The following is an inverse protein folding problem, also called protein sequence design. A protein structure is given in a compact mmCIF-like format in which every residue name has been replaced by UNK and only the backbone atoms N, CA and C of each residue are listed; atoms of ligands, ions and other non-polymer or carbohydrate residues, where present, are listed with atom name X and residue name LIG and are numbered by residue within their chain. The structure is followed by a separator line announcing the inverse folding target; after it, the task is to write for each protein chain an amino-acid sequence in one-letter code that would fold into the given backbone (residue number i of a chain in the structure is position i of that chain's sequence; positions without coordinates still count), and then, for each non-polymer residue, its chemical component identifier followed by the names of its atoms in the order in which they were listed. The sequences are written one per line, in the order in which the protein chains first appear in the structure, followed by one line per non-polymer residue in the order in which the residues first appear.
data_IF_667173585483
#
_entry.id   IF_667173585483
#
_cell.length_a   1.000
_cell.length_b   1.000
_cell.length_c   1.000
_cell.angle_alpha   90.00
_cell.angle_beta   90.00
_cell.angle_gamma   90.00
#
_symmetry.space_group_name_H-M   'P 1'
#
loop_
_entity.id
_entity.type
_entity.pdbx_description
1 polymer ?
#
# COMPACT_ATOMS: atom_id res chain seq x y z
N UNK A 1 22.86 -10.16 -30.42
CA UNK A 1 22.00 -11.28 -29.57
C UNK A 1 20.72 -11.16 -30.48
N UNK A 2 20.28 -10.65 -31.77
CA UNK A 2 19.30 -10.52 -32.47
C UNK A 2 19.50 -11.51 -34.12
N UNK A 3 20.81 -11.95 -33.95
CA UNK A 3 21.01 -12.82 -34.84
C UNK A 3 20.96 -14.28 -34.83
N UNK A 4 20.64 -14.98 -33.75
CA UNK A 4 20.79 -16.28 -33.11
C UNK A 4 18.82 -16.65 -33.64
N UNK A 5 18.11 -15.58 -33.24
CA UNK A 5 16.97 -16.25 -33.08
C UNK A 5 16.34 -17.03 -34.97
N UNK A 6 17.19 -15.83 -36.02
CA UNK A 6 16.63 -16.63 -37.23
C UNK A 6 16.74 -18.22 -37.60
N UNK A 7 18.26 -18.74 -37.01
CA UNK A 7 18.86 -19.70 -37.58
C UNK A 7 17.92 -21.04 -36.76
N UNK A 8 17.42 -20.84 -35.58
CA UNK A 8 16.39 -21.44 -35.08
C UNK A 8 15.43 -22.03 -35.49
N UNK A 9 14.32 -21.03 -36.29
CA UNK A 9 13.48 -21.28 -36.83
C UNK A 9 13.56 -22.02 -37.98
N UNK A 10 14.72 -21.92 -39.11
CA UNK A 10 14.91 -23.13 -40.23
C UNK A 10 14.85 -23.86 -39.71
N UNK A 11 15.55 -24.56 -38.74
CA UNK A 11 15.97 -26.00 -38.52
C UNK A 11 14.50 -26.98 -38.11
N UNK A 12 13.46 -26.13 -37.50
CA UNK A 12 12.32 -26.90 -37.32
C UNK A 12 11.38 -26.83 -38.13
N UNK A 13 11.37 -26.21 -39.38
CA UNK A 13 10.38 -25.87 -40.65
C UNK A 13 10.83 -27.35 -41.58
N UNK A 14 11.42 -28.26 -41.00
CA UNK A 14 11.67 -29.19 -41.70
C UNK A 14 10.60 -30.50 -41.38
N UNK A 15 10.20 -30.68 -40.34
CA UNK A 15 9.64 -31.60 -39.78
C UNK A 15 8.01 -31.49 -39.75
N UNK A 16 7.51 -29.98 -39.68
CA UNK A 16 6.14 -29.47 -39.16
C UNK A 16 5.71 -28.53 -40.26
N UNK A 17 4.51 -28.64 -40.98
CA UNK A 17 3.59 -27.56 -41.99
C UNK A 17 3.42 -26.12 -40.36
N UNK A 18 4.22 -26.31 -39.67
CA UNK A 18 3.98 -25.03 -38.32
C UNK A 18 4.00 -23.66 -38.86
N UNK A 19 2.96 -22.81 -38.86
CA UNK A 19 3.50 -21.67 -38.84
C UNK A 19 3.91 -20.78 -37.74
N UNK A 20 4.71 -20.09 -38.20
CA UNK A 20 5.72 -19.24 -36.85
C UNK A 20 4.84 -19.02 -35.87
N UNK A 21 3.97 -17.80 -36.01
CA UNK A 21 2.69 -17.90 -35.48
C UNK A 21 2.02 -19.01 -34.11
N UNK A 22 1.96 -20.23 -34.42
CA UNK A 22 1.41 -20.88 -34.03
C UNK A 22 2.49 -21.40 -32.29
N UNK A 23 4.12 -20.78 -32.45
CA UNK A 23 4.77 -20.46 -31.49
C UNK A 23 4.51 -19.85 -30.63
N UNK A 24 3.16 -18.79 -30.80
CA UNK A 24 2.95 -17.61 -30.23
C UNK A 24 2.05 -18.41 -28.85
N UNK A 25 1.34 -19.88 -29.14
CA UNK A 25 0.86 -20.66 -28.77
C UNK A 25 1.32 -21.49 -27.45
N UNK A 26 2.70 -21.57 -27.58
CA UNK A 26 3.67 -22.08 -26.28
C UNK A 26 3.95 -21.34 -25.52
N UNK A 27 3.43 -19.59 -25.29
CA UNK A 27 3.57 -18.71 -24.10
C UNK A 27 2.44 -19.06 -23.35
N UNK A 28 2.75 -19.06 -22.02
CA UNK A 28 1.67 -19.19 -21.14
C UNK A 28 0.77 -18.00 -21.27
N UNK A 29 -0.41 -17.94 -21.15
CA UNK A 29 -1.61 -16.86 -20.94
C UNK A 29 -2.03 -16.62 -19.23
N UNK A 30 -1.71 -15.63 -18.85
CA UNK A 30 -2.91 -15.36 -17.35
C UNK A 30 -4.00 -14.97 -17.62
N UNK A 31 -4.85 -15.42 -16.72
CA UNK A 31 -6.31 -14.07 -16.83
C UNK A 31 -6.08 -13.44 -15.12
N UNK A 32 -6.48 -12.24 -15.27
CA UNK A 32 -6.59 -11.83 -13.81
C UNK A 32 -7.48 -10.43 -13.73
N UNK A 33 -8.41 -10.29 -13.06
CA UNK A 33 -9.31 -9.05 -12.97
C UNK A 33 -9.72 -8.74 -14.41
N UNK A 34 -10.28 -9.47 -15.28
CA UNK A 34 -11.02 -9.10 -16.27
C UNK A 34 -10.05 -9.30 -17.63
N UNK A 35 -8.06 -9.18 -17.24
CA UNK A 35 -7.61 -9.00 -18.47
C UNK A 35 -6.94 -9.90 -18.88
N UNK A 36 -6.05 -9.83 -19.88
CA UNK A 36 -5.14 -11.19 -20.41
C UNK A 36 -3.93 -10.90 -20.34
N UNK A 37 -2.96 -11.65 -19.95
CA UNK A 37 -1.50 -11.10 -19.49
C UNK A 37 -0.26 -12.13 -19.59
N UNK A 38 0.71 -11.91 -21.06
CA UNK A 38 0.75 -12.90 -21.90
C UNK A 38 2.18 -12.99 -20.44
N UNK A 39 2.59 -14.21 -20.86
CA UNK A 39 4.54 -14.55 -20.37
C UNK A 39 5.19 -13.78 -20.40
N UNK A 40 5.55 -13.61 -18.94
CA UNK A 40 6.51 -12.65 -18.42
C UNK A 40 6.15 -11.26 -18.37
N UNK A 41 5.37 -11.01 -19.06
CA UNK A 41 4.36 -9.49 -18.51
C UNK A 41 4.26 -9.21 -17.00
N UNK A 42 4.27 -7.96 -16.69
CA UNK A 42 3.97 -7.77 -15.21
C UNK A 42 2.74 -6.82 -15.53
N UNK A 43 2.35 -6.83 -13.88
CA UNK A 43 1.39 -5.82 -13.41
C UNK A 43 1.11 -6.02 -12.45
N UNK A 44 0.53 -5.17 -11.76
CA UNK A 44 -0.38 -4.20 -10.33
C UNK A 44 -1.21 -5.52 -9.69
N UNK A 45 -1.37 -5.73 -8.69
CA UNK A 45 -2.72 -6.23 -7.86
C UNK A 45 -2.73 -5.54 -6.53
N UNK A 46 -3.53 -5.75 -5.71
CA UNK A 46 -3.76 -5.16 -4.84
C UNK A 46 -2.78 -5.91 -3.51
N UNK A 47 -2.44 -7.28 -3.95
CA UNK A 47 -1.22 -7.67 -2.89
C UNK A 47 0.20 -7.41 -3.31
N UNK A 48 0.39 -6.54 -4.55
CA UNK A 48 1.92 -5.78 -4.91
C UNK A 48 1.82 -6.47 -6.46
N UNK A 49 3.16 -6.11 -6.91
CA UNK A 49 3.58 -6.66 -8.09
C UNK A 49 3.85 -8.18 -8.87
N UNK A 50 2.78 -8.37 -9.74
CA UNK A 50 2.60 -9.63 -9.90
C UNK A 50 3.29 -9.72 -11.60
N UNK A 51 3.52 -11.12 -11.71
CA UNK A 51 4.09 -11.85 -13.47
C UNK A 51 3.04 -13.11 -13.38
N UNK A 52 3.14 -12.83 -15.13
CA UNK A 52 2.71 -14.20 -15.81
C UNK A 52 3.74 -15.06 -15.98
N UNK A 53 3.86 -16.34 -15.52
CA UNK A 53 4.91 -17.01 -15.34
C UNK A 53 4.27 -17.85 -16.52
N UNK A 54 5.74 -18.50 -17.11
CA UNK A 54 5.27 -19.42 -18.85
C UNK A 54 4.55 -20.41 -18.76
N UNK A 55 4.31 -20.56 -16.98
CA UNK A 55 3.46 -22.22 -16.88
C UNK A 55 1.68 -21.59 -16.45
N UNK A 56 1.57 -20.56 -16.80
CA UNK A 56 0.20 -19.81 -16.84
C UNK A 56 0.07 -19.64 -15.27
N UNK A 57 0.81 -19.32 -14.30
CA UNK A 57 0.48 -19.12 -12.87
C UNK A 57 0.83 -17.82 -12.80
N UNK A 58 0.05 -16.79 -12.11
CA UNK A 58 0.55 -15.56 -11.43
C UNK A 58 1.10 -15.38 -10.46
N UNK A 59 2.57 -15.21 -10.06
CA UNK A 59 3.54 -15.03 -9.16
C UNK A 59 3.40 -13.65 -9.08
N UNK A 60 2.94 -13.50 -7.34
CA UNK A 60 2.92 -11.80 -6.76
C UNK A 60 4.21 -11.75 -5.56
N UNK A 61 4.53 -10.97 -6.06
CA UNK A 61 5.85 -9.87 -4.74
C UNK A 61 5.17 -8.85 -4.50
N UNK A 62 4.57 -9.02 -2.38
CA UNK A 62 4.40 -7.71 -2.03
C UNK A 62 5.33 -6.63 -1.87
N UNK A 63 5.12 -5.44 -2.12
CA UNK A 63 5.16 -4.33 -2.29
C UNK A 63 5.01 -3.72 -1.13
N UNK A 64 6.16 -3.49 -0.17
CA UNK A 64 5.53 -2.19 0.73
C UNK A 64 6.54 -0.88 1.35
N UNK A 65 5.58 -0.28 1.66
CA UNK A 65 6.96 0.56 1.98
C UNK A 65 7.06 0.86 3.62
N UNK A 66 8.67 0.79 4.08
CA UNK A 66 8.93 0.90 5.02
C UNK A 66 8.45 2.83 5.87
N UNK A 67 7.89 3.09 6.84
CA UNK A 67 7.81 4.23 7.70
C UNK A 67 7.69 4.21 9.26
N UNK A 68 9.06 4.73 10.09
CA UNK A 68 8.57 4.87 11.35
C UNK A 68 8.82 3.66 12.13
N UNK A 69 9.47 2.25 11.19
CA UNK A 69 9.19 1.27 11.60
C UNK A 69 7.90 0.16 11.22
N UNK A 70 7.41 0.84 10.95
CA UNK A 70 6.02 0.05 10.05
C UNK A 70 5.96 -0.70 8.88
N UNK A 71 5.07 -0.98 8.34
CA UNK A 71 4.70 -1.72 7.14
C UNK A 71 3.57 -1.74 6.46
N UNK A 72 3.89 -0.93 5.41
CA UNK A 72 2.75 -0.10 4.67
C UNK A 72 2.18 -0.99 3.24
N UNK A 73 1.48 -1.31 2.78
CA UNK A 73 1.21 -2.01 1.47
C UNK A 73 1.09 -0.77 0.21
N UNK A 74 1.95 -0.87 -0.87
CA UNK A 74 1.29 -0.09 -1.75
C UNK A 74 -0.04 0.00 -2.35
N UNK A 75 -0.21 1.66 -2.32
CA UNK A 75 -1.94 2.03 -2.37
C UNK A 75 -1.78 2.03 -1.00
N UNK A 76 -2.02 1.38 0.24
CA UNK A 76 -2.25 2.27 1.28
C UNK A 76 -2.07 2.95 1.67
N UNK A 77 -3.26 4.30 2.32
CA UNK A 77 -3.00 5.56 2.99
C UNK A 77 -3.07 5.45 4.26
N UNK A 78 -2.38 6.11 5.18
CA UNK A 78 -1.92 5.97 6.72
C UNK A 78 -1.98 7.68 7.02
N UNK A 79 -1.94 7.61 8.46
CA UNK A 79 -1.85 9.21 9.01
C UNK A 79 -0.09 8.83 9.53
N UNK A 80 0.68 10.08 9.45
CA UNK A 80 1.44 10.68 10.26
C UNK A 80 1.14 11.61 11.16
N UNK A 81 1.10 11.98 12.18
CA UNK A 81 0.66 12.47 12.77
C UNK A 81 -0.70 13.46 12.22
N UNK A 82 -0.48 14.84 11.79
CA UNK A 82 -1.79 15.16 11.34
C UNK A 82 -1.93 15.72 9.60
N UNK A 83 -0.84 14.72 8.98
CA UNK A 83 -0.60 14.63 7.61
C UNK A 83 -0.91 12.99 7.09
N UNK A 84 -1.67 13.29 5.55
CA UNK A 84 -2.24 12.20 5.10
C UNK A 84 -0.81 11.75 4.36
N UNK A 85 -0.39 10.27 4.78
CA UNK A 85 0.67 9.81 3.76
C UNK A 85 -0.26 8.14 3.09
N UNK A 86 0.49 8.16 1.88
CA UNK A 86 0.41 7.00 0.98
C UNK A 86 2.03 6.69 0.77
N UNK A 87 1.66 5.22 0.88
CA UNK A 87 3.03 4.39 0.27
C UNK A 87 2.87 3.75 -1.04
N UNK A 88 3.93 4.63 -2.21
CA UNK A 88 3.97 4.11 -3.48
C UNK A 88 4.92 2.88 -4.02
N UNK A 89 5.00 2.63 -5.14
CA UNK A 89 5.98 1.72 -5.34
C UNK A 89 7.62 2.01 -5.00
N UNK A 90 8.39 1.10 -4.85
CA UNK A 90 9.54 1.10 -4.71
C UNK A 90 9.58 1.87 -3.35
N UNK A 91 9.15 1.71 -2.44
CA UNK A 91 9.59 2.48 -0.57
C UNK A 91 9.47 3.63 -1.24
N UNK A 92 8.47 4.38 -1.50
CA UNK A 92 8.23 5.50 -1.24
C UNK A 92 7.14 6.17 -0.64
N UNK A 93 7.31 6.72 0.45
CA UNK A 93 6.07 7.27 0.81
C UNK A 93 5.95 8.85 0.82
N UNK A 94 4.61 9.34 0.50
CA UNK A 94 4.30 10.38 0.03
C UNK A 94 3.95 10.94 1.30
N UNK A 95 3.71 11.71 2.11
CA UNK A 95 3.15 12.70 2.84
C UNK A 95 2.70 14.07 2.33
N UNK A 96 1.29 14.60 2.63
CA UNK A 96 1.12 16.08 3.26
C UNK A 96 2.11 16.68 3.62
N UNK A 97 2.74 17.85 3.56
CA UNK A 97 3.30 18.73 4.59
C UNK A 97 2.54 19.67 4.87
N UNK A 98 1.58 19.43 6.25
CA UNK A 98 1.15 20.20 7.25
C UNK A 98 1.87 20.68 8.78
N UNK A 99 1.88 22.17 8.76
CA UNK A 99 2.50 22.51 10.06
C UNK A 99 1.47 21.42 10.89
N UNK A 100 1.95 20.32 11.69
CA UNK A 100 1.34 19.96 12.79
C UNK A 100 1.50 20.54 13.75
N UNK A 101 0.09 21.44 14.57
CA UNK A 101 0.17 22.03 15.62
C UNK A 101 -0.20 21.19 16.85
N UNK A 102 0.06 21.51 18.17
CA UNK A 102 -0.36 20.60 19.31
C UNK A 102 -1.44 20.03 19.30
N UNK A 103 -2.66 21.05 18.98
CA UNK A 103 -3.87 20.51 18.62
C UNK A 103 -4.25 19.42 17.33
N UNK A 104 -3.30 19.16 16.51
CA UNK A 104 -3.79 18.43 15.68
C UNK A 104 -3.29 16.72 16.34
N UNK A 105 -2.45 16.61 17.05
CA UNK A 105 -2.41 15.36 17.56
C UNK A 105 -2.41 14.94 18.92
N UNK A 106 -3.56 15.69 19.26
CA UNK A 106 -4.35 15.61 20.59
C UNK A 106 -4.92 16.78 20.91
N UNK A 107 -5.17 16.55 22.23
CA UNK A 107 -5.63 17.63 23.45
C UNK A 107 -4.67 18.32 24.13
N UNK A 108 -4.45 19.69 24.17
CA UNK A 108 -3.76 19.88 24.86
C UNK A 108 -4.36 20.46 26.38
N UNK A 109 -3.78 19.84 27.72
CA UNK A 109 -4.02 20.34 28.94
C UNK A 109 -2.92 19.85 29.86
N UNK A 110 -3.02 21.42 30.30
CA UNK A 110 -2.00 21.38 31.31
C UNK A 110 -0.53 21.12 31.59
N UNK A 111 0.06 21.76 30.06
CA UNK A 111 1.14 21.30 29.62
C UNK A 111 1.65 20.37 28.79
N UNK A 112 0.79 19.26 29.08
CA UNK A 112 -0.01 17.91 28.72
C UNK A 112 -0.17 17.72 27.40
N UNK A 113 -0.07 16.74 26.37
CA UNK A 113 -0.49 16.73 25.28
C UNK A 113 -1.36 15.02 25.62
N UNK A 114 -2.32 14.75 25.61
CA UNK A 114 -2.85 13.66 25.23
C UNK A 114 -3.20 13.29 24.37
N UNK A 115 -3.25 12.32 23.61
CA UNK A 115 -3.43 11.57 22.27
C UNK A 115 -4.93 11.20 22.27
N UNK A 116 -5.69 10.94 21.07
CA UNK A 116 -7.07 10.31 20.47
C UNK A 116 -7.03 9.21 21.99
N UNK A 117 -8.00 8.98 22.59
CA UNK A 117 -8.73 7.92 23.33
C UNK A 117 -7.72 8.01 25.23
N UNK A 118 -6.84 8.92 25.11
CA UNK A 118 -6.51 9.02 26.69
C UNK A 118 -7.68 9.63 27.54
N UNK A 119 -7.53 9.89 28.13
CA UNK A 119 -8.17 10.44 29.55
C UNK A 119 -7.65 11.58 30.66
N UNK A 120 -7.91 12.38 31.24
CA UNK A 120 -7.16 12.78 32.36
C UNK A 120 -8.07 13.57 32.82
N UNK A 121 -8.19 14.01 34.08
CA UNK A 121 -9.36 14.37 35.19
C UNK A 121 -8.83 16.05 35.03
N UNK A 122 -9.66 16.95 34.71
CA UNK A 122 -9.86 18.42 35.14
C UNK A 122 -10.93 18.70 36.05
N UNK A 123 -10.36 19.06 37.23
CA UNK A 123 -10.89 19.08 38.44
C UNK A 123 -11.61 18.11 38.93
N UNK A 124 -12.87 17.79 38.98
CA UNK A 124 -13.55 16.42 39.42
C UNK A 124 -14.06 15.47 38.12
N UNK A 125 -13.62 16.63 37.11
CA UNK A 125 -14.60 15.45 35.78
C UNK A 125 -13.61 14.94 34.69
N UNK A 126 -13.45 14.02 34.57
CA UNK A 126 -13.39 13.20 33.86
C UNK A 126 -13.17 13.45 31.77
N UNK A 127 -11.81 13.81 31.84
CA UNK A 127 -12.13 14.14 29.96
C UNK A 127 -11.27 13.34 29.14
N UNK A 128 -11.98 12.67 27.99
CA UNK A 128 -11.66 12.09 26.81
C UNK A 128 -10.78 12.86 25.40
N UNK A 129 -10.16 12.35 25.69
CA UNK A 129 -9.89 13.44 23.99
C UNK A 129 -10.25 12.43 23.01
N UNK A 130 -10.36 13.40 21.92
CA UNK A 130 -11.91 12.80 20.70
C UNK A 130 -10.78 12.74 19.25
N UNK A 131 -11.35 12.13 18.31
CA UNK A 131 -10.57 12.21 16.91
C UNK A 131 -11.03 13.43 16.38
N UNK A 132 -11.79 14.06 16.62
CA UNK A 132 -11.37 15.43 16.45
C UNK A 132 -10.48 16.49 17.55
N UNK A 133 -9.95 16.22 17.96
CA UNK A 133 -8.56 16.40 19.16
C UNK A 133 -9.38 17.61 19.87
N UNK A 134 -10.85 17.43 20.10
CA UNK A 134 -11.50 18.02 21.83
C UNK A 134 -11.35 16.91 22.26
N UNK A 135 -11.87 17.84 23.82
CA UNK A 135 -11.69 17.37 25.31
C UNK A 135 -12.79 17.03 25.02
N UNK A 136 -13.91 15.61 25.55
CA UNK A 136 -14.80 15.80 25.99
C UNK A 136 -15.20 15.14 27.35
N UNK A 137 -15.83 16.44 28.15
CA UNK A 137 -15.17 15.60 29.90
C UNK A 137 -16.81 15.34 30.16
N UNK A 138 -17.14 14.59 31.52
CA UNK A 138 -18.18 14.70 31.77
C UNK A 138 -18.47 16.14 32.96
N UNK A 139 -20.07 16.18 32.87
CA UNK A 139 -20.36 17.61 33.36
C UNK A 139 -20.88 17.48 34.59
N UNK A 140 -20.09 16.79 35.77
CA UNK A 140 -20.30 16.83 37.34
C UNK A 140 -20.30 18.06 38.30
N UNK A 141 -20.93 18.61 38.88
CA UNK A 141 -20.88 19.66 39.59
C UNK A 141 -20.00 19.19 41.02
N UNK A 142 -18.43 20.22 40.32
CA UNK A 142 -17.49 20.02 41.44
C UNK A 142 -17.48 20.23 42.86
N UNK A 143 -17.69 19.88 44.16
CA UNK A 143 -17.37 20.20 45.48
C UNK A 143 -16.49 20.78 45.56
N UNK A 144 -15.42 22.03 46.01
CA UNK A 144 -14.58 22.72 46.25
C UNK A 144 -14.67 22.56 47.63
N UNK A 145 -13.33 21.76 48.58
CA UNK A 145 -13.12 21.99 49.65
C UNK A 145 -11.93 22.80 50.02
#
# INVERSE_FOLDING_TARGET
MLTHLSVFCFFIAAISTGDCRSLRSMLGECYYDGKLYQAGQTFSSFVGLCTCTPYNMIQCRMEICEHKGESYRVGQTFRDDCNECSCETKNVVKCTKKLCLTTDIGCAYNNKIYKIGESYMKECNNCTCKDTNTAVCTDMPCVLD
#
